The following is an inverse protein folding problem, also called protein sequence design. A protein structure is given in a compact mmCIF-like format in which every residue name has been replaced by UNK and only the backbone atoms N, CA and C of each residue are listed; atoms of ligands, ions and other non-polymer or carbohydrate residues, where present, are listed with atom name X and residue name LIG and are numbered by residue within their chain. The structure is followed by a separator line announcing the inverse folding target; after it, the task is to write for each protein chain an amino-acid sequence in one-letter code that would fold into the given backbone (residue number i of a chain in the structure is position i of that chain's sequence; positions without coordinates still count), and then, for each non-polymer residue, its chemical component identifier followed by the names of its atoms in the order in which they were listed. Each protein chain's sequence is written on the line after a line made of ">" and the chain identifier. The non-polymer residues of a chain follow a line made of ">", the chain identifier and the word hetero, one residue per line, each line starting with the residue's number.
data_IF_186439379775
#
_entry.id   IF_186439379775
#
_cell.length_a   1.000
_cell.length_b   1.000
_cell.length_c   1.000
_cell.angle_alpha   90.00
_cell.angle_beta   90.00
_cell.angle_gamma   90.00
#
_symmetry.space_group_name_H-M   'P 1'
#
loop_
_entity.id
_entity.type
_entity.pdbx_description
1 polymer ?
#
# COMPACT_ATOMS: atom_id res chain seq x y z
N UNK A 1 0.36 16.91 -3.16
CA UNK A 1 -0.82 15.72 -2.75
C UNK A 1 -0.75 14.44 -3.29
N UNK A 2 0.31 14.43 -4.99
CA UNK A 2 0.81 12.80 -4.99
C UNK A 2 1.89 12.43 -4.60
N UNK A 3 3.06 12.90 -3.52
CA UNK A 3 3.88 12.61 -2.68
C UNK A 3 3.44 12.46 -1.55
N UNK A 4 2.41 12.72 -1.06
CA UNK A 4 1.56 12.59 0.00
C UNK A 4 0.86 11.23 0.09
N UNK A 5 0.33 10.98 -0.48
CA UNK A 5 -0.47 9.36 -0.96
C UNK A 5 0.83 8.38 -0.88
N UNK A 6 2.00 8.97 -2.03
CA UNK A 6 2.71 7.63 -2.29
C UNK A 6 3.65 7.70 -0.78
N UNK A 7 3.55 8.46 0.19
CA UNK A 7 4.19 8.42 1.38
C UNK A 7 3.49 7.67 2.42
N UNK A 8 2.06 7.71 2.33
CA UNK A 8 1.01 7.26 3.11
C UNK A 8 1.05 5.62 2.76
N UNK A 9 1.11 5.47 1.45
CA UNK A 9 0.93 3.86 1.19
C UNK A 9 2.36 3.09 2.11
N UNK A 10 3.85 4.13 1.57
CA UNK A 10 4.98 3.25 1.31
C UNK A 10 4.52 3.37 3.78
N UNK A 11 4.53 4.24 4.23
CA UNK A 11 4.06 4.18 5.72
C UNK A 11 3.30 3.09 6.21
N UNK A 12 1.85 2.70 5.56
CA UNK A 12 1.23 1.59 5.48
C UNK A 12 2.04 0.21 5.39
N UNK A 13 2.63 -0.21 4.30
CA UNK A 13 3.41 -0.78 4.30
C UNK A 13 4.20 -1.41 5.48
N UNK A 14 5.08 -0.83 5.72
CA UNK A 14 6.26 -0.31 7.33
C UNK A 14 5.04 -1.37 8.45
N UNK A 15 3.78 -0.24 8.67
CA UNK A 15 3.04 -0.81 9.87
C UNK A 15 2.36 -2.08 9.62
N UNK A 16 2.11 -2.41 8.53
CA UNK A 16 1.41 -4.06 7.95
C UNK A 16 2.18 -5.28 8.42
N UNK A 17 3.77 -4.67 7.54
CA UNK A 17 4.89 -5.54 8.01
C UNK A 17 5.13 -6.01 9.44
N UNK A 18 4.94 -4.92 10.54
CA UNK A 18 5.05 -4.59 12.15
C UNK A 18 4.18 -5.51 12.79
N UNK A 19 2.84 -5.40 12.35
CA UNK A 19 1.97 -6.18 12.60
C UNK A 19 1.92 -7.56 12.38
N UNK A 20 2.16 -7.66 11.52
CA UNK A 20 2.32 -9.50 10.93
C UNK A 20 3.28 -9.69 11.43
N UNK A 21 4.86 -9.36 11.48
CA UNK A 21 5.81 -10.19 11.72
C UNK A 21 6.71 -9.80 13.17
N UNK A 22 5.92 -8.78 14.02
CA UNK A 22 6.83 -7.81 15.29
C UNK A 22 8.43 -7.31 15.09
N UNK A 23 8.68 -7.37 13.83
CA UNK A 23 9.78 -6.70 12.83
C UNK A 23 9.15 -4.96 12.64
N UNK A 24 9.69 -3.90 13.59
CA UNK A 24 9.72 -2.85 13.07
C UNK A 24 10.22 -2.28 12.20
N UNK A 25 9.83 -1.01 11.62
CA UNK A 25 10.84 -0.41 10.27
C UNK A 25 12.54 0.11 10.60
N UNK A 26 12.52 0.19 12.21
CA UNK A 26 14.30 0.34 12.34
C UNK A 26 14.75 -1.12 12.41
N UNK A 27 13.97 -2.12 12.60
CA UNK A 27 14.83 -3.43 12.56
C UNK A 27 14.54 -3.80 10.83
N UNK A 28 13.79 -3.41 9.99
CA UNK A 28 13.82 -3.40 8.78
C UNK A 28 14.75 -3.04 7.98
N UNK A 29 15.10 -1.62 8.56
CA UNK A 29 16.36 -1.14 7.96
C UNK A 29 17.76 -1.25 8.52
N UNK A 30 17.75 -2.05 9.60
CA UNK A 30 19.16 -2.42 10.23
C UNK A 30 20.08 -3.69 9.67
N UNK A 31 20.71 -3.45 9.92
CA UNK A 31 22.21 -4.23 9.36
C UNK A 31 22.06 -5.87 9.75
N UNK A 32 20.50 -6.13 10.90
CA UNK A 32 20.69 -7.50 11.50
C UNK A 32 20.21 -8.48 10.04
N UNK A 33 21.20 -9.47 10.18
CA UNK A 33 21.18 -11.01 9.00
C UNK A 33 20.35 -12.17 10.11
N UNK A 34 20.00 -12.40 10.42
CA UNK A 34 18.99 -13.70 10.94
C UNK A 34 18.04 -12.89 9.85
N UNK A 35 17.16 -14.45 9.87
CA UNK A 35 16.49 -14.49 8.50
C UNK A 35 14.63 -14.22 8.98
N UNK A 36 14.63 -14.05 10.83
CA UNK A 36 13.48 -13.18 10.79
C UNK A 36 13.27 -11.45 10.59
N UNK A 37 14.77 -11.37 10.16
CA UNK A 37 14.82 -9.77 9.86
C UNK A 37 14.91 -9.46 8.48
N UNK A 38 15.60 -10.86 7.90
CA UNK A 38 15.76 -10.67 6.49
C UNK A 38 14.75 -11.05 5.10
N UNK A 39 13.68 -11.75 6.27
CA UNK A 39 12.64 -12.30 5.24
C UNK A 39 11.48 -10.59 5.01
N UNK A 40 11.03 -10.67 6.09
CA UNK A 40 10.44 -9.29 5.97
C UNK A 40 11.09 -8.09 4.79
N UNK A 41 12.17 -7.57 5.24
CA UNK A 41 13.17 -6.66 4.66
C UNK A 41 12.67 -7.00 3.31
N UNK A 42 13.13 -8.49 2.94
CA UNK A 42 13.11 -8.90 1.23
C UNK A 42 12.04 -8.44 0.85
N UNK A 43 10.72 -8.83 1.26
CA UNK A 43 9.52 -8.71 0.83
C UNK A 43 8.90 -7.30 1.12
N UNK A 44 9.13 -6.62 1.90
CA UNK A 44 9.10 -5.05 1.89
C UNK A 44 9.93 -4.54 0.49
N UNK A 45 11.41 -5.03 0.64
CA UNK A 45 11.66 -3.90 -0.86
C UNK A 45 11.80 -4.36 -2.20
N UNK A 46 11.19 -6.03 -2.03
CA UNK A 46 10.29 -6.04 -3.69
C UNK A 46 9.01 -5.02 -3.69
N UNK A 47 8.32 -5.39 -2.90
CA UNK A 47 6.80 -4.87 -2.97
C UNK A 47 7.19 -3.24 -3.23
N UNK A 48 8.01 -2.15 -2.09
CA UNK A 48 8.10 -0.91 -3.02
C UNK A 48 8.52 -0.66 -4.07
N UNK A 49 9.33 -1.86 -4.52
CA UNK A 49 10.00 -1.34 -6.47
C UNK A 49 9.36 -1.66 -7.43
N UNK A 50 8.46 -3.12 -7.16
CA UNK A 50 7.45 -3.86 -8.32
C UNK A 50 6.01 -3.25 -8.09
N UNK A 51 5.48 -3.06 -6.79
CA UNK A 51 4.19 -2.94 -6.52
C UNK A 51 3.64 -1.33 -6.43
N UNK A 52 4.85 -0.37 -5.91
CA UNK A 52 4.60 1.16 -5.27
C UNK A 52 5.29 1.83 -6.30
N UNK A 53 6.24 1.24 -7.54
CA UNK A 53 6.30 1.79 -8.33
C UNK A 53 7.60 3.00 -7.70
N UNK A 54 8.27 2.28 -6.30
CA UNK A 54 9.41 3.24 -5.79
C UNK A 54 10.65 2.81 -6.97
N UNK A 55 11.64 3.99 -7.31
CA UNK A 55 12.60 3.20 -7.91
C UNK A 55 13.68 2.22 -6.93
N UNK A 56 14.20 1.97 -7.61
CA UNK A 56 15.24 0.68 -6.89
C UNK A 56 16.24 1.40 -5.70
N UNK A 57 16.65 2.56 -6.32
CA UNK A 57 17.61 3.65 -5.54
C UNK A 57 16.96 3.98 -4.07
N UNK A 58 15.73 4.34 -4.28
CA UNK A 58 15.04 4.73 -3.10
C UNK A 58 14.47 3.77 -2.46
N UNK A 59 14.14 3.13 -2.82
CA UNK A 59 13.85 1.68 -2.04
C UNK A 59 14.45 0.78 -1.61
N UNK A 60 15.62 0.95 -1.73
CA UNK A 60 16.91 0.43 -0.89
C UNK A 60 17.44 1.60 -0.08
N UNK A 61 17.05 2.78 -0.37
CA UNK A 61 17.26 3.86 1.13
C UNK A 61 16.36 3.51 1.86
N UNK A 62 15.16 3.24 2.02
CA UNK A 62 14.23 2.81 2.51
C UNK A 62 14.18 1.48 3.78
N UNK A 63 14.74 0.54 3.05
CA UNK A 63 15.16 -0.72 3.48
C UNK A 63 16.45 -0.92 4.32
N UNK A 64 17.15 0.40 4.15
CA UNK A 64 18.64 0.21 4.53
C UNK A 64 19.92 -0.53 3.74
N UNK A 65 19.45 -0.92 2.37
CA UNK A 65 20.17 -1.54 1.21
C UNK A 65 20.63 -0.83 0.09
N UNK A 66 21.77 -1.19 -0.75
CA UNK A 66 21.99 -0.66 -2.14
C UNK A 66 21.09 -1.53 -2.86
N UNK A 67 20.99 -0.28 -4.13
CA UNK A 67 19.86 -0.30 -4.79
C UNK A 67 20.04 -2.18 -5.72
N UNK A 68 20.85 -2.54 -5.54
CA UNK A 68 21.92 -3.37 -6.05
C UNK A 68 21.29 -4.59 -5.39
N UNK A 69 20.59 -4.78 -3.65
CA UNK A 69 20.08 -5.76 -3.29
C UNK A 69 18.80 -5.46 -3.61
N UNK A 70 18.06 -4.62 -3.49
CA UNK A 70 16.44 -4.58 -4.10
C UNK A 70 16.46 -4.69 -5.91
N UNK A 71 17.77 -5.04 -6.76
CA UNK A 71 17.39 -5.94 -7.95
C UNK A 71 17.57 -7.35 -7.87
N UNK A 72 18.62 -7.89 -6.60
CA UNK A 72 18.17 -9.14 -5.99
C UNK A 72 16.73 -9.22 -5.42
N UNK A 73 16.34 -8.79 -4.81
CA UNK A 73 15.07 -8.95 -4.14
C UNK A 73 13.79 -9.35 -5.51
N UNK A 74 13.84 -8.25 -6.56
CA UNK A 74 12.90 -8.88 -7.67
C UNK A 74 13.58 -10.05 -8.72
N UNK A 75 14.94 -10.20 -8.74
CA UNK A 75 15.63 -11.33 -9.20
C UNK A 75 14.82 -12.57 -8.54
N UNK A 76 14.92 -12.92 -7.50
CA UNK A 76 14.20 -13.82 -6.80
C UNK A 76 13.04 -14.43 -6.35
N UNK A 77 12.37 -12.74 -6.66
CA UNK A 77 10.79 -13.00 -6.29
C UNK A 77 10.49 -14.55 -6.77
N UNK A 78 10.49 -14.56 -8.09
CA UNK A 78 9.77 -16.16 -8.93
C UNK A 78 10.10 -17.19 -8.30
N UNK A 79 11.43 -17.73 -8.27
CA UNK A 79 11.94 -18.46 -7.51
C UNK A 79 11.68 -18.61 -5.87
N UNK A 80 11.59 -17.96 -4.98
CA UNK A 80 11.19 -17.45 -3.74
C UNK A 80 9.57 -18.14 -3.59
N UNK A 81 8.56 -17.33 -4.74
CA UNK A 81 7.24 -17.74 -4.66
C UNK A 81 7.22 -19.55 -5.38
N UNK A 82 8.31 -19.92 -5.99
CA UNK A 82 8.10 -21.08 -6.13
C UNK A 82 8.01 -22.02 -5.07
N UNK A 83 9.75 -22.17 -4.96
CA UNK A 83 10.70 -23.22 -3.62
C UNK A 83 10.50 -22.59 -2.73
N UNK A 84 10.39 -21.28 -1.96
CA UNK A 84 10.57 -21.18 -0.89
C UNK A 84 9.38 -21.05 -0.09
N UNK A 85 8.61 -22.41 0.73
CA UNK A 85 7.66 -21.94 1.24
C UNK A 85 7.38 -20.78 2.17
N UNK A 86 7.71 -20.30 2.87
CA UNK A 86 8.31 -19.62 3.94
C UNK A 86 7.87 -17.95 3.31
N UNK A 87 8.98 -17.67 2.80
CA UNK A 87 8.80 -16.48 1.93
C UNK A 87 7.08 -15.92 0.96
N UNK A 88 6.97 -17.58 0.76
CA UNK A 88 5.68 -17.86 -0.16
C UNK A 88 4.48 -16.60 0.91
N UNK A 89 4.37 -18.07 1.66
CA UNK A 89 3.44 -17.27 2.76
C UNK A 89 3.52 -16.13 3.38
N UNK A 90 4.59 -15.85 3.65
CA UNK A 90 4.49 -14.82 4.52
C UNK A 90 4.39 -13.23 3.32
N UNK A 91 4.51 -13.32 2.38
CA UNK A 91 4.50 -12.88 1.17
C UNK A 91 3.21 -12.05 1.32
N UNK A 92 2.22 -13.15 0.86
CA UNK A 92 0.84 -13.69 0.72
C UNK A 92 0.16 -13.09 2.41
N UNK A 93 0.36 -13.56 3.12
CA UNK A 93 -0.42 -12.35 4.44
C UNK A 93 -0.07 -10.96 4.39
N UNK A 94 1.37 -10.57 4.23
CA UNK A 94 1.31 -8.98 3.92
C UNK A 94 0.95 -8.70 2.76
N UNK A 95 0.68 -9.07 1.67
CA UNK A 95 0.39 -8.63 0.96
C UNK A 95 -1.14 -8.34 0.55
N UNK A 96 -2.03 -9.32 1.24
CA UNK A 96 -3.20 -9.25 1.36
C UNK A 96 -3.68 -8.25 2.13
N UNK A 97 -2.88 -8.44 3.33
CA UNK A 97 -3.36 -7.61 4.35
C UNK A 97 -3.31 -5.89 3.76
N UNK A 98 -1.82 -6.03 3.06
CA UNK A 98 -1.92 -4.39 2.68
C UNK A 98 -2.78 -3.96 1.23
N UNK A 99 -2.82 -4.65 0.77
CA UNK A 99 -4.01 -4.34 -0.22
C UNK A 99 -5.59 -4.21 0.08
N UNK A 100 -5.91 -5.10 0.96
CA UNK A 100 -7.40 -4.94 1.64
C UNK A 100 -7.34 -2.93 2.52
N UNK A 101 -6.01 -3.13 3.16
CA UNK A 101 -6.71 -1.49 3.64
C UNK A 101 -6.61 -0.73 2.78
N UNK A 102 -5.60 -1.24 1.62
CA UNK A 102 -5.90 0.37 0.42
C UNK A 102 -7.03 0.10 0.33
N UNK A 103 -7.55 -1.02 -0.30
CA UNK A 103 -8.98 -1.03 -0.81
C UNK A 103 -10.01 -0.36 -0.04
N UNK A 104 -10.40 -0.32 1.44
CA UNK A 104 -11.13 -0.43 2.45
C UNK A 104 -11.17 1.36 2.57
N UNK A 105 -10.08 1.53 2.27
CA UNK A 105 -9.74 3.17 2.54
C UNK A 105 -10.29 3.91 1.12
N UNK A 106 -9.91 3.60 -0.32
CA UNK A 106 -10.58 3.56 -1.41
C UNK A 106 -12.37 3.51 -1.43
N UNK A 107 -12.70 2.63 -0.95
CA UNK A 107 -14.33 2.28 -1.09
C UNK A 107 -14.70 3.27 -0.18
N UNK A 108 -14.14 3.62 0.58
CA UNK A 108 -14.83 4.62 2.16
C UNK A 108 -14.91 6.03 1.33
N UNK A 109 -13.58 6.78 0.39
CA UNK A 109 -13.18 7.60 0.14
C UNK A 109 -14.52 7.72 -1.17
N UNK A 110 -14.54 7.07 -1.65
CA UNK A 110 -15.56 6.56 -2.90
C UNK A 110 -17.48 7.12 -2.37
N UNK A 111 -17.28 5.96 -1.26
CA UNK A 111 -18.94 6.31 -0.38
C UNK A 111 -18.67 7.49 -0.20
N UNK A 112 -17.85 8.44 0.63
CA UNK A 112 -18.34 9.55 0.70
C UNK A 112 -18.65 10.30 -0.58
N UNK A 113 -17.80 10.42 -1.29
CA UNK A 113 -18.29 11.11 -2.54
C UNK A 113 -19.45 10.95 -3.20
N UNK A 114 -20.05 9.92 -3.61
CA UNK A 114 -21.26 9.30 -3.84
C UNK A 114 -22.26 9.78 -2.75
N UNK A 115 -22.01 9.65 -1.86
CA UNK A 115 -22.95 10.71 -0.65
C UNK A 115 -23.07 12.43 -1.02
N UNK A 116 -22.11 12.74 -1.31
CA UNK A 116 -21.77 14.29 -1.49
C UNK A 116 -22.48 14.25 -2.98
N UNK A 117 -22.82 13.45 -4.03
CA UNK A 117 -23.57 14.10 -5.15
C UNK A 117 -24.84 13.72 -4.99
N UNK A 118 -25.27 12.53 -4.05
CA UNK A 118 -26.82 12.90 -3.90
C UNK A 118 -27.22 13.94 -3.43
N UNK A 119 -26.44 14.57 -2.39
CA UNK A 119 -26.95 15.77 -1.50
C UNK A 119 -27.31 16.54 -2.57
N UNK A 120 -26.46 17.11 -3.46
CA UNK A 120 -26.07 17.66 -4.54
C UNK A 120 -27.84 17.53 -5.61
N UNK A 121 -27.81 16.23 -6.14
CA UNK A 121 -29.22 15.84 -7.21
C UNK A 121 -30.40 16.32 -5.85
N UNK A 122 -30.56 15.70 -4.49
CA UNK A 122 -31.55 16.45 -4.02
C UNK A 122 -32.10 17.99 -3.87
N UNK A 123 -30.44 18.77 -3.87
CA UNK A 123 -30.92 19.96 -3.76
C UNK A 123 -31.07 20.60 -5.45
N UNK A 124 -30.37 20.22 -6.51
CA UNK A 124 -30.94 20.57 -7.72
C UNK A 124 -32.54 19.95 -7.66
N UNK A 125 -32.96 19.14 -7.97
CA UNK A 125 -34.18 18.35 -7.87
C UNK A 125 -35.16 19.17 -7.40
N UNK A 126 -34.98 19.87 -5.58
CA UNK A 126 -35.82 20.74 -4.34
C UNK A 126 -35.68 22.34 -6.34
N UNK A 127 -34.83 22.54 -6.12
CA UNK A 127 -34.49 23.81 -6.96
C UNK A 127 -35.48 23.70 -8.03
N UNK A 128 -35.24 22.93 -9.18
CA UNK A 128 -36.41 22.16 -10.14
C UNK A 128 -37.74 22.23 -9.63
N UNK A 129 -37.89 22.22 -8.98
CA UNK A 129 -39.66 21.96 -8.52
C UNK A 129 -39.94 23.07 -7.86
N UNK A 130 -39.44 24.15 -7.56
CA UNK A 130 -39.51 25.10 -6.89
C UNK A 130 -39.94 26.24 -8.04
N UNK A 131 -39.05 26.26 -9.05
CA UNK A 131 -39.11 27.07 -10.33
C UNK A 131 -40.12 26.63 -11.34
N UNK A 132 -40.43 25.57 -11.47
CA UNK A 132 -41.58 25.02 -12.02
C UNK A 132 -42.98 25.07 -11.75
N UNK A 133 -43.47 25.25 -10.10
CA UNK A 133 -44.35 26.36 -9.29
C UNK A 133 -44.28 27.63 -9.63
N UNK A 134 -43.74 28.21 -9.84
CA UNK A 134 -43.36 29.83 -9.92
C UNK A 134 -43.47 30.24 -11.26
N UNK A 135 -43.75 29.19 -12.52
CA UNK A 135 -43.26 29.78 -13.87
C UNK A 135 -45.23 29.35 -14.39
N UNK A 136 -46.18 28.80 -13.22
CA UNK A 136 -47.48 28.44 -13.61
C UNK A 136 -48.36 29.86 -12.50
#
# INVERSE_FOLDING_TARGET
>A
MKDIIKKNKINLLFNVTEALTGVNRKDIVSKKRNKQYILPRHIVGYMLHKELEITMMESGRLVGRDHSTVHHYVSNYDDNMKFYKEFRNLYEIISESYWSQIMEADVKDLSLELKQLQNLIDTLNAKKKKLLTLNK
#
